data_IF_739764421269
#
_entry.id   IF_739764421269
#
_cell.length_a   1.000
_cell.length_b   1.000
_cell.length_c   1.000
_cell.angle_alpha   90.00
_cell.angle_beta   90.00
_cell.angle_gamma   90.00
#
_symmetry.space_group_name_H-M   'P 1'
#
loop_
_entity.id
_entity.type
_entity.pdbx_description
1 polymer ?
2 non-polymer ?
3 non-polymer ?
4 non-polymer ?
5 water ?
#
# COMPACT_ATOMS: atom_id res chain seq x y z
N UNK A 9 -1.15 -3.67 -29.16
CA UNK A 9 -1.70 -4.44 -28.01
C UNK A 9 -0.61 -4.52 -26.96
N UNK A 10 0.63 -4.60 -27.45
CA UNK A 10 1.85 -4.67 -26.66
C UNK A 10 2.03 -6.03 -25.99
N UNK A 11 1.86 -7.10 -26.77
CA UNK A 11 2.01 -8.44 -26.23
C UNK A 11 3.36 -9.05 -26.59
N UNK A 12 4.04 -9.59 -25.58
CA UNK A 12 5.34 -10.23 -25.78
C UNK A 12 5.07 -11.66 -26.25
N UNK A 13 5.93 -12.19 -27.16
CA UNK A 13 5.74 -13.55 -27.67
C UNK A 13 5.77 -14.61 -26.56
N UNK A 14 4.80 -15.51 -26.61
CA UNK A 14 4.66 -16.57 -25.62
C UNK A 14 5.89 -17.49 -25.53
N UNK A 15 6.52 -17.58 -24.35
CA UNK A 15 7.69 -18.45 -24.20
C UNK A 15 7.28 -19.91 -24.45
N UNK A 16 8.17 -20.70 -25.09
CA UNK A 16 7.92 -22.11 -25.41
C UNK A 16 7.43 -22.99 -24.26
N UNK A 17 7.91 -22.72 -23.04
CA UNK A 17 7.51 -23.53 -21.89
C UNK A 17 6.11 -23.27 -21.34
N UNK A 18 5.49 -22.17 -21.78
CA UNK A 18 4.15 -21.81 -21.31
C UNK A 18 3.04 -22.37 -22.21
N UNK A 19 2.13 -23.18 -21.64
CA UNK A 19 1.02 -23.76 -22.40
C UNK A 19 0.04 -22.68 -22.83
N UNK A 20 -0.43 -22.76 -24.07
CA UNK A 20 -1.39 -21.78 -24.59
C UNK A 20 -2.68 -21.72 -23.77
N UNK A 21 -3.12 -22.86 -23.25
CA UNK A 21 -4.35 -22.91 -22.48
C UNK A 21 -4.33 -22.13 -21.16
N UNK A 22 -3.15 -21.68 -20.75
CA UNK A 22 -3.01 -20.89 -19.53
C UNK A 22 -2.90 -19.39 -19.80
N UNK A 23 -2.93 -19.01 -21.06
CA UNK A 23 -2.82 -17.61 -21.45
C UNK A 23 -4.08 -16.78 -21.19
N UNK A 24 -3.89 -15.68 -20.48
CA UNK A 24 -4.96 -14.72 -20.16
C UNK A 24 -4.26 -13.37 -20.11
N UNK A 25 -4.43 -12.59 -21.16
CA UNK A 25 -3.78 -11.27 -21.29
C UNK A 25 -4.29 -10.12 -20.45
N UNK A 26 -4.08 -10.23 -19.14
CA UNK A 26 -4.47 -9.21 -18.19
C UNK A 26 -3.38 -8.15 -18.11
N UNK A 27 -3.78 -6.88 -18.16
CA UNK A 27 -2.85 -5.76 -18.06
C UNK A 27 -3.05 -5.11 -16.70
N UNK A 28 -2.11 -5.33 -15.78
CA UNK A 28 -2.19 -4.79 -14.43
C UNK A 28 -2.16 -3.27 -14.35
N UNK A 29 -1.75 -2.61 -15.44
CA UNK A 29 -1.68 -1.16 -15.44
C UNK A 29 -2.84 -0.48 -16.17
N UNK A 30 -3.67 -1.29 -16.83
CA UNK A 30 -4.83 -0.79 -17.56
C UNK A 30 -5.79 -1.95 -17.85
N UNK A 31 -6.36 -2.54 -16.78
CA UNK A 31 -7.30 -3.67 -16.94
C UNK A 31 -8.62 -3.24 -17.55
N UNK A 32 -9.27 -4.17 -18.24
CA UNK A 32 -10.56 -3.91 -18.86
C UNK A 32 -11.61 -3.64 -17.79
N UNK A 33 -12.63 -2.84 -18.13
CA UNK A 33 -13.71 -2.51 -17.20
C UNK A 33 -13.25 -1.85 -15.89
N UNK A 34 -12.24 -1.02 -15.98
CA UNK A 34 -11.71 -0.30 -14.82
C UNK A 34 -12.80 0.64 -14.32
N UNK A 35 -13.70 1.02 -15.23
CA UNK A 35 -14.82 1.91 -14.93
C UNK A 35 -15.78 1.31 -13.90
N UNK A 36 -15.74 -0.02 -13.74
CA UNK A 36 -16.59 -0.71 -12.79
C UNK A 36 -15.96 -0.75 -11.38
N UNK A 37 -14.75 -0.22 -11.28
CA UNK A 37 -14.04 -0.23 -10.02
C UNK A 37 -12.79 -1.09 -10.18
N UNK A 38 -11.69 -0.70 -9.56
CA UNK A 38 -10.46 -1.46 -9.71
C UNK A 38 -10.46 -2.86 -9.12
N UNK A 39 -11.03 -3.05 -7.94
CA UNK A 39 -11.09 -4.39 -7.34
C UNK A 39 -11.95 -5.29 -8.21
N UNK A 40 -13.04 -4.73 -8.75
CA UNK A 40 -13.95 -5.47 -9.63
C UNK A 40 -13.23 -5.84 -10.93
N UNK A 41 -12.38 -4.93 -11.40
CA UNK A 41 -11.62 -5.17 -12.63
C UNK A 41 -10.64 -6.32 -12.44
N UNK A 42 -9.96 -6.34 -11.30
CA UNK A 42 -9.01 -7.42 -11.03
C UNK A 42 -9.73 -8.73 -10.78
N UNK A 43 -10.95 -8.64 -10.25
CA UNK A 43 -11.77 -9.81 -9.94
C UNK A 43 -12.10 -10.66 -11.17
N UNK A 44 -11.88 -10.11 -12.36
CA UNK A 44 -12.14 -10.86 -13.59
C UNK A 44 -11.23 -12.10 -13.61
N UNK A 45 -10.08 -11.98 -12.95
CA UNK A 45 -9.11 -13.06 -12.86
C UNK A 45 -9.61 -14.24 -12.03
N UNK A 46 -10.72 -14.03 -11.32
CA UNK A 46 -11.29 -15.07 -10.48
C UNK A 46 -12.58 -15.67 -11.01
N UNK A 47 -12.94 -15.32 -12.24
CA UNK A 47 -14.14 -15.87 -12.86
C UNK A 47 -13.87 -17.35 -13.18
N UNK A 48 -14.92 -18.17 -13.16
CA UNK A 48 -14.82 -19.61 -13.37
C UNK A 48 -14.00 -20.15 -14.54
N UNK A 49 -13.97 -19.42 -15.64
CA UNK A 49 -13.22 -19.85 -16.83
C UNK A 49 -11.73 -19.53 -16.78
N UNK A 50 -11.29 -18.85 -15.73
CA UNK A 50 -9.88 -18.48 -15.58
C UNK A 50 -9.17 -19.45 -14.63
N UNK A 51 -8.03 -20.02 -15.06
CA UNK A 51 -7.28 -20.96 -14.22
C UNK A 51 -6.70 -20.30 -12.97
N UNK A 52 -6.29 -21.12 -11.99
CA UNK A 52 -5.71 -20.64 -10.74
C UNK A 52 -4.40 -19.90 -10.99
N UNK A 53 -3.68 -20.33 -12.02
CA UNK A 53 -2.40 -19.74 -12.39
C UNK A 53 -2.38 -19.54 -13.90
N UNK A 54 -2.27 -18.28 -14.32
CA UNK A 54 -2.26 -17.95 -15.74
C UNK A 54 -1.02 -17.17 -16.16
N UNK A 55 -0.83 -17.06 -17.46
CA UNK A 55 0.28 -16.30 -18.01
C UNK A 55 -0.28 -15.18 -18.88
N UNK A 56 0.13 -13.95 -18.62
CA UNK A 56 -0.30 -12.83 -19.44
C UNK A 56 0.88 -12.40 -20.30
N UNK A 57 0.60 -12.02 -21.54
CA UNK A 57 1.66 -11.58 -22.44
C UNK A 57 1.89 -10.08 -22.35
N UNK A 58 1.09 -9.41 -21.51
CA UNK A 58 1.22 -7.99 -21.31
C UNK A 58 2.42 -7.68 -20.43
N UNK A 59 2.91 -6.45 -20.54
CA UNK A 59 4.02 -5.98 -19.73
C UNK A 59 5.25 -6.88 -19.70
N UNK A 60 5.64 -7.38 -20.87
CA UNK A 60 6.80 -8.24 -20.97
C UNK A 60 6.55 -9.72 -20.81
N UNK A 61 5.37 -10.08 -20.29
CA UNK A 61 5.03 -11.47 -20.09
C UNK A 61 5.33 -11.92 -18.66
N UNK A 62 4.34 -12.47 -17.97
CA UNK A 62 4.53 -12.93 -16.61
C UNK A 62 3.35 -13.77 -16.12
N UNK A 63 3.61 -14.57 -15.09
CA UNK A 63 2.57 -15.40 -14.49
C UNK A 63 1.73 -14.54 -13.55
N UNK A 64 0.52 -15.02 -13.25
CA UNK A 64 -0.36 -14.35 -12.30
C UNK A 64 -1.07 -15.43 -11.49
N UNK A 65 -0.89 -15.40 -10.18
CA UNK A 65 -1.58 -16.35 -9.29
C UNK A 65 -2.90 -15.62 -9.00
N UNK A 66 -4.02 -16.28 -9.26
CA UNK A 66 -5.34 -15.67 -9.10
C UNK A 66 -6.15 -16.03 -7.87
N UNK A 67 -5.68 -17.01 -7.11
CA UNK A 67 -6.39 -17.47 -5.92
C UNK A 67 -5.55 -17.33 -4.66
N UNK A 68 -6.22 -17.05 -3.54
CA UNK A 68 -5.53 -16.88 -2.27
C UNK A 68 -4.61 -18.01 -1.87
N UNK A 69 -5.01 -19.25 -2.12
CA UNK A 69 -4.18 -20.38 -1.75
C UNK A 69 -2.80 -20.29 -2.41
N UNK A 70 -2.78 -20.04 -3.72
CA UNK A 70 -1.52 -19.93 -4.46
C UNK A 70 -0.72 -18.68 -4.12
N UNK A 71 -1.43 -17.57 -3.90
CA UNK A 71 -0.78 -16.31 -3.55
C UNK A 71 -0.04 -16.46 -2.23
N UNK A 72 -0.71 -17.05 -1.23
CA UNK A 72 -0.09 -17.26 0.07
C UNK A 72 1.09 -18.22 -0.03
N UNK A 73 0.89 -19.35 -0.72
CA UNK A 73 1.96 -20.34 -0.87
C UNK A 73 3.23 -19.77 -1.48
N UNK A 74 3.07 -18.97 -2.52
CA UNK A 74 4.22 -18.38 -3.19
C UNK A 74 4.95 -17.38 -2.30
N UNK A 75 4.20 -16.60 -1.53
CA UNK A 75 4.80 -15.61 -0.64
C UNK A 75 5.56 -16.27 0.52
N UNK A 76 5.15 -17.47 0.90
CA UNK A 76 5.79 -18.22 1.98
C UNK A 76 7.10 -18.84 1.49
N UNK A 77 7.08 -19.28 0.24
CA UNK A 77 8.22 -19.95 -0.38
C UNK A 77 9.22 -18.99 -1.06
N UNK A 78 9.99 -18.26 -0.26
CA UNK A 78 10.96 -17.32 -0.80
C UNK A 78 12.13 -18.02 -1.51
N UNK A 79 12.34 -19.30 -1.21
CA UNK A 79 13.42 -20.05 -1.83
C UNK A 79 13.22 -20.17 -3.33
N UNK A 80 11.97 -20.35 -3.74
CA UNK A 80 11.63 -20.46 -5.16
C UNK A 80 11.17 -19.13 -5.73
N UNK A 81 10.47 -18.35 -4.92
CA UNK A 81 9.93 -17.06 -5.35
C UNK A 81 10.67 -15.92 -4.64
N UNK A 82 11.71 -15.43 -5.31
CA UNK A 82 12.56 -14.36 -4.78
C UNK A 82 12.08 -12.93 -4.95
N UNK A 83 12.44 -12.09 -3.99
CA UNK A 83 12.09 -10.68 -3.99
C UNK A 83 13.12 -9.82 -4.74
N UNK A 84 14.15 -10.45 -5.30
CA UNK A 84 15.19 -9.71 -6.03
C UNK A 84 14.60 -8.81 -7.12
N UNK A 85 13.56 -9.29 -7.78
CA UNK A 85 12.86 -8.56 -8.84
C UNK A 85 11.36 -8.60 -8.53
N UNK A 86 10.89 -7.71 -7.63
CA UNK A 86 9.49 -7.64 -7.23
C UNK A 86 8.49 -6.92 -8.14
N UNK A 87 8.99 -6.15 -9.12
CA UNK A 87 8.09 -5.39 -9.98
C UNK A 87 8.07 -5.81 -11.45
N UNK A 88 6.92 -5.58 -12.09
CA UNK A 88 6.71 -5.91 -13.50
C UNK A 88 6.56 -4.62 -14.33
N UNK A 89 7.31 -4.50 -15.43
CA UNK A 89 8.28 -5.47 -15.92
C UNK A 89 9.63 -5.42 -15.23
N UNK A 90 10.44 -6.43 -15.53
CA UNK A 90 11.79 -6.63 -15.02
C UNK A 90 12.70 -5.39 -14.95
N UNK A 91 12.67 -4.58 -15.99
CA UNK A 91 13.52 -3.37 -16.07
C UNK A 91 12.97 -2.20 -15.25
N UNK A 92 12.67 -2.50 -13.99
CA UNK A 92 12.16 -1.56 -13.00
C UNK A 92 12.37 -2.22 -11.64
N UNK A 93 12.23 -3.54 -11.60
CA UNK A 93 12.45 -4.25 -10.36
C UNK A 93 13.93 -4.54 -10.17
N UNK A 94 14.70 -4.46 -11.25
CA UNK A 94 16.14 -4.69 -11.19
C UNK A 94 16.87 -3.40 -10.79
N UNK A 95 16.29 -2.26 -11.18
CA UNK A 95 16.87 -0.94 -10.90
C UNK A 95 16.73 -0.50 -9.44
N UNK A 96 15.49 -0.54 -8.96
CA UNK A 96 15.08 -0.18 -7.60
C UNK A 96 16.03 -0.72 -6.50
N UNK A 97 16.37 0.10 -5.50
CA UNK A 97 17.28 -0.35 -4.43
C UNK A 97 16.82 -0.34 -2.97
N UNK A 98 15.62 0.19 -2.69
CA UNK A 98 15.11 0.26 -1.32
C UNK A 98 15.23 -1.03 -0.51
N UNK A 99 15.60 -0.87 0.76
CA UNK A 99 15.79 -1.99 1.70
C UNK A 99 14.65 -2.04 2.71
N UNK A 100 14.16 -3.26 3.06
CA UNK A 100 14.61 -4.56 2.58
C UNK A 100 13.68 -5.25 1.57
N UNK A 101 12.92 -4.44 0.83
CA UNK A 101 11.97 -4.93 -0.17
C UNK A 101 12.54 -5.90 -1.20
N UNK A 102 13.78 -5.69 -1.61
CA UNK A 102 14.42 -6.54 -2.61
C UNK A 102 15.34 -7.63 -2.06
N UNK A 103 15.28 -7.86 -0.75
CA UNK A 103 16.11 -8.87 -0.11
C UNK A 103 15.32 -10.08 0.33
N UNK A 104 15.98 -11.24 0.34
CA UNK A 104 15.38 -12.48 0.80
C UNK A 104 16.08 -12.82 2.12
N UNK A 105 15.41 -13.57 3.00
CA UNK A 105 16.04 -13.94 4.26
C UNK A 105 17.22 -14.85 3.89
N UNK A 106 18.27 -14.93 4.75
CA UNK A 106 18.48 -14.27 6.03
C UNK A 106 18.86 -12.79 5.96
N UNK A 107 19.43 -12.36 4.83
CA UNK A 107 19.86 -10.98 4.64
C UNK A 107 18.79 -9.98 5.09
N UNK A 108 17.55 -10.24 4.69
CA UNK A 108 16.42 -9.38 5.01
C UNK A 108 16.07 -9.28 6.50
N UNK A 109 16.27 -10.37 7.24
CA UNK A 109 15.94 -10.39 8.67
C UNK A 109 16.58 -9.31 9.55
N UNK A 110 17.87 -9.04 9.34
CA UNK A 110 18.60 -8.02 10.11
C UNK A 110 17.95 -6.64 9.96
N UNK A 111 17.77 -6.21 8.71
CA UNK A 111 17.19 -4.91 8.41
C UNK A 111 15.74 -4.81 8.84
N UNK A 112 15.00 -5.92 8.71
CA UNK A 112 13.60 -5.95 9.10
C UNK A 112 13.41 -5.73 10.61
N UNK A 113 14.32 -6.30 11.40
CA UNK A 113 14.25 -6.16 12.84
C UNK A 113 14.48 -4.70 13.26
N UNK A 114 15.43 -4.05 12.60
CA UNK A 114 15.76 -2.65 12.89
C UNK A 114 14.58 -1.75 12.54
N UNK A 115 13.97 -1.99 11.38
CA UNK A 115 12.82 -1.20 10.94
C UNK A 115 11.65 -1.36 11.90
N UNK A 116 11.52 -2.55 12.49
CA UNK A 116 10.43 -2.79 13.43
C UNK A 116 10.56 -1.94 14.69
N UNK A 117 11.79 -1.51 15.01
CA UNK A 117 12.04 -0.68 16.18
C UNK A 117 11.46 0.72 16.00
N UNK A 118 11.33 1.15 14.75
CA UNK A 118 10.80 2.49 14.49
C UNK A 118 9.31 2.56 14.15
N UNK A 119 8.73 1.46 13.67
CA UNK A 119 7.31 1.45 13.33
C UNK A 119 6.50 0.34 13.99
N UNK A 120 7.13 -0.41 14.88
CA UNK A 120 6.45 -1.50 15.57
C UNK A 120 5.29 -1.08 16.45
N UNK A 121 4.48 -2.06 16.87
CA UNK A 121 3.32 -1.81 17.71
C UNK A 121 3.59 -0.94 18.94
N UNK A 122 4.72 -1.17 19.65
CA UNK A 122 5.04 -0.34 20.82
C UNK A 122 5.12 1.14 20.49
N UNK A 123 5.73 1.44 19.35
CA UNK A 123 5.88 2.81 18.88
C UNK A 123 4.54 3.39 18.46
N UNK A 124 3.74 2.59 17.76
CA UNK A 124 2.43 3.02 17.30
C UNK A 124 1.49 3.33 18.47
N UNK A 125 1.53 2.50 19.51
CA UNK A 125 0.69 2.74 20.69
C UNK A 125 1.08 4.04 21.38
N UNK A 126 2.38 4.34 21.36
CA UNK A 126 2.92 5.55 21.97
C UNK A 126 2.60 6.82 21.19
N UNK A 127 2.51 6.71 19.87
CA UNK A 127 2.21 7.86 19.02
C UNK A 127 0.73 7.94 18.68
N UNK A 128 -0.05 7.00 19.19
CA UNK A 128 -1.48 6.89 18.96
C UNK A 128 -2.28 8.19 19.02
N UNK A 129 -2.11 8.94 20.11
CA UNK A 129 -2.83 10.20 20.27
C UNK A 129 -2.24 11.37 19.46
N UNK A 130 -0.97 11.25 19.07
CA UNK A 130 -0.33 12.29 18.26
C UNK A 130 -0.92 12.20 16.84
N UNK A 131 -1.22 10.97 16.43
CA UNK A 131 -1.82 10.71 15.13
C UNK A 131 -3.24 11.28 15.16
N UNK A 132 -3.91 11.11 16.29
CA UNK A 132 -5.28 11.59 16.48
C UNK A 132 -5.31 13.12 16.42
N UNK A 133 -4.34 13.75 17.06
CA UNK A 133 -4.26 15.21 17.08
C UNK A 133 -4.08 15.76 15.66
N UNK A 134 -3.36 15.03 14.82
CA UNK A 134 -3.13 15.45 13.44
C UNK A 134 -4.41 15.31 12.65
N UNK A 135 -5.08 14.16 12.79
CA UNK A 135 -6.32 13.90 12.07
C UNK A 135 -7.37 14.95 12.38
N UNK A 136 -7.52 15.28 13.66
CA UNK A 136 -8.49 16.27 14.11
C UNK A 136 -8.23 17.65 13.52
N UNK A 137 -6.95 18.04 13.47
CA UNK A 137 -6.58 19.34 12.93
C UNK A 137 -6.97 19.45 11.46
N UNK A 138 -6.67 18.42 10.68
CA UNK A 138 -7.00 18.40 9.26
C UNK A 138 -8.50 18.42 9.04
N UNK A 139 -9.22 17.59 9.79
CA UNK A 139 -10.67 17.51 9.65
C UNK A 139 -11.37 18.81 10.06
N UNK A 140 -10.92 19.43 11.15
CA UNK A 140 -11.52 20.68 11.61
C UNK A 140 -11.32 21.81 10.59
N UNK A 141 -10.19 21.80 9.90
CA UNK A 141 -9.91 22.83 8.90
C UNK A 141 -10.84 22.70 7.69
N UNK A 142 -11.32 21.48 7.43
CA UNK A 142 -12.21 21.23 6.30
C UNK A 142 -13.70 21.33 6.64
N UNK A 143 -14.05 20.93 7.86
CA UNK A 143 -15.43 20.91 8.34
C UNK A 143 -16.36 22.07 7.96
N UNK A 144 -15.96 23.33 8.23
CA UNK A 144 -16.83 24.47 7.89
C UNK A 144 -17.09 24.68 6.39
N UNK A 145 -16.21 24.14 5.55
CA UNK A 145 -16.31 24.27 4.10
C UNK A 145 -17.50 23.57 3.45
N UNK A 146 -17.91 22.44 4.01
CA UNK A 146 -19.02 21.70 3.45
C UNK A 146 -18.63 20.93 2.20
N UNK A 147 -17.34 20.88 1.92
CA UNK A 147 -16.82 20.18 0.75
C UNK A 147 -15.30 20.05 0.81
N UNK A 148 -14.78 19.09 0.08
CA UNK A 148 -13.35 18.85 -0.01
C UNK A 148 -13.06 17.75 -1.02
N UNK A 149 -11.82 17.68 -1.46
CA UNK A 149 -11.38 16.61 -2.33
C UNK A 149 -10.62 15.80 -1.30
N UNK A 150 -11.26 14.77 -0.76
CA UNK A 150 -10.66 13.96 0.29
C UNK A 150 -9.24 13.49 0.01
N UNK A 151 -8.99 13.05 -1.21
CA UNK A 151 -7.66 12.56 -1.59
C UNK A 151 -6.57 13.63 -1.42
N UNK A 152 -6.82 14.82 -1.93
CA UNK A 152 -5.87 15.93 -1.84
C UNK A 152 -5.84 16.64 -0.49
N UNK A 153 -7.02 16.85 0.08
CA UNK A 153 -7.15 17.58 1.34
C UNK A 153 -6.90 16.85 2.65
N UNK A 154 -7.00 15.52 2.63
CA UNK A 154 -6.77 14.75 3.85
C UNK A 154 -5.89 13.53 3.63
N UNK A 155 -6.26 12.70 2.66
CA UNK A 155 -5.51 11.47 2.37
C UNK A 155 -4.01 11.65 2.11
N UNK A 156 -3.64 12.70 1.39
CA UNK A 156 -2.24 12.94 1.10
C UNK A 156 -1.48 13.60 2.27
N UNK A 157 -2.02 14.70 2.84
CA UNK A 157 -1.33 15.36 3.95
C UNK A 157 -1.16 14.52 5.23
N UNK A 158 -2.13 13.66 5.52
CA UNK A 158 -2.10 12.83 6.72
C UNK A 158 -0.87 11.91 6.89
N UNK A 159 -0.62 10.98 5.95
CA UNK A 159 0.53 10.07 6.07
C UNK A 159 1.91 10.74 6.07
N UNK A 160 2.09 11.75 5.22
CA UNK A 160 3.37 12.44 5.15
C UNK A 160 3.67 13.22 6.43
N UNK A 161 2.64 13.82 7.03
CA UNK A 161 2.82 14.55 8.27
C UNK A 161 3.15 13.59 9.41
N UNK A 162 2.61 12.38 9.33
CA UNK A 162 2.86 11.35 10.34
C UNK A 162 4.33 10.91 10.19
N UNK A 163 4.81 10.85 8.95
CA UNK A 163 6.21 10.47 8.74
C UNK A 163 7.13 11.53 9.35
N UNK A 164 6.80 12.80 9.14
CA UNK A 164 7.61 13.89 9.69
C UNK A 164 7.65 13.78 11.22
N UNK A 165 6.54 13.41 11.81
CA UNK A 165 6.44 13.23 13.27
C UNK A 165 7.35 12.08 13.70
N UNK A 166 7.22 10.96 12.99
CA UNK A 166 7.98 9.75 13.24
C UNK A 166 9.48 9.96 13.10
N UNK A 167 9.87 10.64 12.02
CA UNK A 167 11.28 10.89 11.71
C UNK A 167 11.86 12.17 12.30
N UNK A 168 11.05 12.90 13.06
CA UNK A 168 11.52 14.13 13.67
C UNK A 168 12.00 15.18 12.69
N UNK A 169 11.25 15.36 11.60
CA UNK A 169 11.59 16.33 10.57
C UNK A 169 10.65 17.53 10.62
N UNK A 170 11.13 18.71 10.22
CA UNK A 170 10.31 19.93 10.24
C UNK A 170 9.19 19.98 9.21
N UNK A 171 8.08 20.59 9.62
CA UNK A 171 6.89 20.76 8.80
C UNK A 171 7.18 21.49 7.48
N UNK A 172 8.10 22.46 7.53
CA UNK A 172 8.48 23.24 6.35
C UNK A 172 9.06 22.42 5.20
N UNK A 173 9.54 21.21 5.50
CA UNK A 173 10.13 20.34 4.48
C UNK A 173 9.10 19.51 3.71
N UNK A 174 7.85 19.51 4.18
CA UNK A 174 6.79 18.73 3.55
C UNK A 174 6.54 18.91 2.06
N UNK A 175 6.33 20.16 1.59
CA UNK A 175 6.07 20.34 0.15
C UNK A 175 7.15 19.74 -0.78
N UNK A 176 8.41 19.92 -0.43
CA UNK A 176 9.49 19.41 -1.27
C UNK A 176 9.60 17.89 -1.17
N UNK A 177 9.48 17.35 0.04
CA UNK A 177 9.57 15.91 0.25
C UNK A 177 8.41 15.21 -0.46
N UNK A 178 7.24 15.84 -0.40
CA UNK A 178 6.04 15.32 -1.04
C UNK A 178 6.25 15.30 -2.55
N UNK A 179 6.87 16.35 -3.07
CA UNK A 179 7.14 16.41 -4.50
C UNK A 179 8.08 15.29 -4.93
N UNK A 180 9.16 15.09 -4.18
CA UNK A 180 10.13 14.04 -4.49
C UNK A 180 9.51 12.66 -4.50
N UNK A 181 8.70 12.36 -3.49
CA UNK A 181 8.04 11.06 -3.42
C UNK A 181 7.00 10.91 -4.53
N UNK A 182 6.34 12.00 -4.87
CA UNK A 182 5.33 12.01 -5.94
C UNK A 182 5.96 11.65 -7.28
N UNK A 183 7.19 12.12 -7.51
CA UNK A 183 7.87 11.85 -8.77
C UNK A 183 8.30 10.40 -8.95
N UNK A 184 8.43 9.68 -7.85
CA UNK A 184 8.84 8.28 -7.88
C UNK A 184 7.72 7.35 -8.31
N UNK A 185 6.47 7.78 -8.09
CA UNK A 185 5.31 6.95 -8.43
C UNK A 185 4.29 7.62 -9.37
N UNK A 186 4.41 8.94 -9.53
CA UNK A 186 3.50 9.71 -10.41
C UNK A 186 4.25 10.90 -11.03
N UNK A 187 5.33 10.63 -11.79
CA UNK A 187 6.14 11.68 -12.44
C UNK A 187 5.43 12.60 -13.42
N UNK A 188 5.73 13.89 -13.30
CA UNK A 188 5.19 14.90 -14.19
C UNK A 188 6.18 15.15 -15.34
N UNK A 189 7.37 14.57 -15.20
CA UNK A 189 8.41 14.72 -16.21
C UNK A 189 9.63 15.51 -15.78
N UNK A 190 9.50 16.28 -14.70
CA UNK A 190 10.61 17.09 -14.21
C UNK A 190 11.80 16.28 -13.75
N UNK A 191 11.53 15.08 -13.23
CA UNK A 191 12.59 14.21 -12.73
C UNK A 191 12.40 12.75 -13.13
N UNK A 192 13.51 12.05 -13.34
CA UNK A 192 13.48 10.62 -13.65
C UNK A 192 13.44 9.95 -12.28
N UNK A 193 13.14 8.66 -12.24
CA UNK A 193 13.09 7.94 -10.96
C UNK A 193 14.42 8.05 -10.22
N UNK A 194 15.52 7.86 -10.95
CA UNK A 194 16.86 7.93 -10.36
C UNK A 194 17.15 9.29 -9.75
N UNK A 195 16.75 10.36 -10.45
CA UNK A 195 16.97 11.71 -9.97
C UNK A 195 16.14 12.01 -8.73
N UNK A 196 14.90 11.53 -8.71
CA UNK A 196 14.01 11.72 -7.57
C UNK A 196 14.57 10.94 -6.37
N UNK A 197 15.01 9.72 -6.64
CA UNK A 197 15.60 8.86 -5.61
C UNK A 197 16.86 9.47 -5.02
N UNK A 198 17.72 9.98 -5.89
CA UNK A 198 18.96 10.62 -5.44
C UNK A 198 18.67 11.91 -4.68
N UNK A 199 17.65 12.64 -5.11
CA UNK A 199 17.26 13.88 -4.43
C UNK A 199 16.81 13.55 -3.02
N UNK A 200 16.13 12.41 -2.87
CA UNK A 200 15.67 11.96 -1.57
C UNK A 200 16.88 11.61 -0.71
N UNK A 201 17.84 10.92 -1.32
CA UNK A 201 19.07 10.52 -0.62
C UNK A 201 19.90 11.73 -0.23
N UNK A 202 19.92 12.75 -1.10
CA UNK A 202 20.67 13.97 -0.82
C UNK A 202 20.11 14.67 0.40
N UNK A 203 18.81 14.48 0.63
CA UNK A 203 18.11 15.07 1.76
C UNK A 203 18.33 14.24 3.03
N UNK A 204 18.19 12.92 2.91
CA UNK A 204 18.33 12.02 4.05
C UNK A 204 19.75 11.83 4.59
N UNK A 205 20.73 11.71 3.70
CA UNK A 205 22.12 11.49 4.12
C UNK A 205 22.65 12.44 5.20
N UNK A 206 22.50 13.78 5.01
CA UNK A 206 23.00 14.73 6.02
C UNK A 206 22.34 14.52 7.38
N UNK A 207 21.05 14.23 7.38
CA UNK A 207 20.31 14.02 8.61
C UNK A 207 20.76 12.72 9.29
N UNK A 208 20.99 11.69 8.48
CA UNK A 208 21.45 10.39 8.99
C UNK A 208 22.83 10.51 9.64
N UNK A 209 23.75 11.20 8.97
CA UNK A 209 25.11 11.39 9.49
C UNK A 209 25.13 12.23 10.76
N UNK A 210 24.29 13.26 10.82
CA UNK A 210 24.23 14.13 11.99
C UNK A 210 23.63 13.40 13.19
N UNK A 211 22.61 12.60 12.95
CA UNK A 211 21.96 11.86 14.02
C UNK A 211 22.71 10.61 14.46
N UNK A 212 23.73 10.24 13.70
CA UNK A 212 24.57 9.11 14.07
C UNK A 212 25.49 9.61 15.19
N UNK A 213 25.88 10.89 15.08
CA UNK A 213 26.76 11.53 16.06
C UNK A 213 25.98 12.11 17.25
N UNK A 214 24.81 12.67 16.99
CA UNK A 214 23.98 13.24 18.05
C UNK A 214 22.54 12.76 17.85
N UNK A 215 22.27 11.51 18.25
CA UNK A 215 20.95 10.88 18.14
C UNK A 215 19.83 11.42 19.02
N UNK A 216 18.61 11.24 18.52
CA UNK A 216 17.42 11.64 19.24
C UNK A 216 16.64 10.34 19.44
N UNK A 217 15.32 10.43 19.57
CA UNK A 217 14.49 9.24 19.77
C UNK A 217 13.63 8.95 18.52
N UNK A 218 13.89 9.71 17.46
CA UNK A 218 13.16 9.58 16.20
C UNK A 218 13.60 8.38 15.35
N UNK A 219 12.83 8.11 14.31
CA UNK A 219 13.10 6.99 13.40
C UNK A 219 14.46 7.03 12.72
N UNK A 220 14.87 8.20 12.25
CA UNK A 220 16.16 8.34 11.57
C UNK A 220 17.31 8.08 12.54
N UNK A 221 17.20 8.58 13.77
CA UNK A 221 18.22 8.37 14.78
C UNK A 221 18.40 6.89 15.08
N UNK A 222 17.29 6.18 15.20
CA UNK A 222 17.32 4.74 15.50
C UNK A 222 17.97 3.94 14.37
N UNK A 223 17.58 4.23 13.13
CA UNK A 223 18.14 3.53 11.98
C UNK A 223 19.63 3.85 11.82
N UNK A 224 19.97 5.13 11.95
CA UNK A 224 21.36 5.59 11.83
C UNK A 224 22.31 4.96 12.84
N UNK A 225 21.78 4.62 14.01
CA UNK A 225 22.59 4.02 15.06
C UNK A 225 22.41 2.50 15.15
N UNK A 226 21.74 1.93 14.15
CA UNK A 226 21.51 0.50 14.13
C UNK A 226 22.75 -0.32 13.81
N UNK A 227 22.68 -1.62 14.08
CA UNK A 227 23.79 -2.53 13.82
C UNK A 227 23.35 -3.64 12.87
N UNK A 228 24.21 -3.95 11.91
CA UNK A 228 23.96 -4.99 10.92
C UNK A 228 25.16 -5.94 10.85
N UNK A 229 24.93 -7.21 11.18
CA UNK A 229 25.96 -8.25 11.14
C UNK A 229 27.21 -7.96 11.99
N UNK A 230 27.00 -7.52 13.22
CA UNK A 230 28.12 -7.24 14.11
C UNK A 230 28.75 -5.86 13.97
N UNK A 231 28.52 -5.21 12.83
CA UNK A 231 29.08 -3.89 12.59
C UNK A 231 27.99 -2.82 12.41
N UNK A 232 28.38 -1.53 12.47
CA UNK A 232 27.43 -0.42 12.32
C UNK A 232 26.84 -0.35 10.91
N UNK A 233 25.58 0.04 10.82
CA UNK A 233 24.91 0.19 9.53
C UNK A 233 25.62 1.25 8.69
N UNK A 234 25.80 0.98 7.40
CA UNK A 234 26.47 1.93 6.52
C UNK A 234 25.50 3.03 6.11
N UNK A 235 26.05 4.12 5.58
CA UNK A 235 25.24 5.26 5.14
C UNK A 235 24.33 4.85 3.98
N UNK A 236 24.84 3.96 3.13
CA UNK A 236 24.10 3.47 1.97
C UNK A 236 22.89 2.64 2.42
N UNK A 237 23.10 1.74 3.38
CA UNK A 237 22.02 0.89 3.89
C UNK A 237 20.97 1.73 4.64
N UNK A 238 21.45 2.71 5.40
CA UNK A 238 20.58 3.57 6.19
C UNK A 238 19.66 4.43 5.33
N UNK A 239 20.20 5.02 4.27
CA UNK A 239 19.40 5.87 3.39
C UNK A 239 18.36 5.04 2.63
N UNK A 240 18.75 3.83 2.23
CA UNK A 240 17.86 2.93 1.49
C UNK A 240 16.73 2.41 2.38
N UNK A 241 17.01 2.28 3.67
CA UNK A 241 16.02 1.84 4.64
C UNK A 241 15.04 2.97 4.92
N UNK A 242 15.60 4.16 5.20
CA UNK A 242 14.79 5.34 5.48
C UNK A 242 13.92 5.71 4.28
N UNK A 243 14.46 5.47 3.09
CA UNK A 243 13.73 5.75 1.86
C UNK A 243 12.47 4.91 1.77
N UNK A 244 12.59 3.62 2.11
CA UNK A 244 11.43 2.73 2.07
C UNK A 244 10.44 3.07 3.19
N UNK A 245 10.96 3.44 4.35
CA UNK A 245 10.08 3.79 5.48
C UNK A 245 9.23 5.02 5.11
N UNK A 246 9.77 5.86 4.24
CA UNK A 246 9.05 7.05 3.80
C UNK A 246 8.00 6.72 2.74
N UNK A 247 8.44 6.13 1.63
CA UNK A 247 7.53 5.79 0.54
C UNK A 247 6.52 4.68 0.86
N UNK A 248 6.91 3.72 1.69
CA UNK A 248 6.03 2.62 2.04
C UNK A 248 4.69 2.97 2.65
N UNK A 249 4.66 4.05 3.42
CA UNK A 249 3.41 4.45 4.06
C UNK A 249 2.70 5.62 3.43
N UNK A 250 3.03 5.95 2.18
CA UNK A 250 2.37 7.06 1.52
C UNK A 250 1.25 6.65 0.58
N UNK A 251 1.60 6.22 -0.64
CA UNK A 251 0.59 5.84 -1.63
C UNK A 251 -0.40 4.78 -1.14
N UNK A 252 0.09 3.81 -0.37
CA UNK A 252 -0.79 2.76 0.15
C UNK A 252 -1.87 3.37 1.04
N UNK A 253 -1.48 4.21 1.98
CA UNK A 253 -2.42 4.84 2.90
C UNK A 253 -3.32 5.86 2.19
N UNK A 254 -2.73 6.69 1.32
CA UNK A 254 -3.50 7.69 0.59
C UNK A 254 -4.65 7.03 -0.19
N UNK A 255 -4.31 6.02 -0.98
CA UNK A 255 -5.29 5.32 -1.80
C UNK A 255 -6.26 4.46 -0.99
N UNK A 256 -5.78 3.81 0.06
CA UNK A 256 -6.66 2.99 0.87
C UNK A 256 -7.72 3.83 1.59
N UNK A 257 -7.29 4.94 2.19
CA UNK A 257 -8.22 5.82 2.88
C UNK A 257 -9.25 6.35 1.89
N UNK A 258 -8.80 6.60 0.65
CA UNK A 258 -9.71 7.10 -0.38
C UNK A 258 -10.75 6.06 -0.77
N UNK A 259 -10.34 4.80 -0.94
CA UNK A 259 -11.29 3.72 -1.28
C UNK A 259 -12.34 3.60 -0.18
N UNK A 260 -11.86 3.63 1.08
CA UNK A 260 -12.72 3.49 2.24
C UNK A 260 -13.73 4.63 2.38
N UNK A 261 -13.28 5.85 2.18
CA UNK A 261 -14.15 7.02 2.27
C UNK A 261 -15.12 7.11 1.10
N UNK A 262 -14.71 6.59 -0.05
CA UNK A 262 -15.59 6.58 -1.22
C UNK A 262 -16.75 5.65 -0.91
N UNK A 263 -16.44 4.50 -0.32
CA UNK A 263 -17.47 3.54 0.04
C UNK A 263 -18.42 4.12 1.08
N UNK A 264 -17.88 4.72 2.12
CA UNK A 264 -18.71 5.30 3.18
C UNK A 264 -19.60 6.44 2.68
N UNK A 265 -19.08 7.24 1.74
CA UNK A 265 -19.85 8.35 1.18
C UNK A 265 -21.07 7.82 0.43
N UNK A 266 -20.93 6.65 -0.17
CA UNK A 266 -21.99 6.01 -0.94
C UNK A 266 -22.83 5.04 -0.11
N UNK A 267 -22.46 4.87 1.17
CA UNK A 267 -23.17 3.94 2.05
C UNK A 267 -23.63 4.55 3.38
N UNK A 268 -24.77 5.27 3.37
CA UNK A 268 -25.33 5.91 4.57
C UNK A 268 -25.55 4.96 5.75
N UNK A 269 -26.06 3.76 5.48
CA UNK A 269 -26.31 2.79 6.54
C UNK A 269 -25.03 2.31 7.21
N UNK A 270 -23.95 2.19 6.44
CA UNK A 270 -22.67 1.78 7.02
C UNK A 270 -22.10 2.89 7.89
N UNK A 271 -22.33 4.14 7.49
CA UNK A 271 -21.86 5.28 8.27
C UNK A 271 -22.59 5.27 9.61
N UNK A 272 -23.91 5.06 9.55
CA UNK A 272 -24.72 5.03 10.76
C UNK A 272 -24.34 3.90 11.69
N UNK A 273 -23.98 2.76 11.12
CA UNK A 273 -23.60 1.61 11.93
C UNK A 273 -22.41 1.97 12.82
N UNK A 274 -21.42 2.64 12.24
CA UNK A 274 -20.24 3.05 12.97
C UNK A 274 -20.50 4.18 13.96
N UNK A 275 -21.51 5.00 13.67
CA UNK A 275 -21.88 6.10 14.55
C UNK A 275 -22.58 5.51 15.78
N UNK A 276 -23.50 4.58 15.55
CA UNK A 276 -24.25 3.93 16.62
C UNK A 276 -23.42 2.91 17.39
N UNK A 277 -22.49 2.25 16.69
CA UNK A 277 -21.64 1.22 17.29
C UNK A 277 -20.16 1.54 17.09
N UNK A 278 -19.62 2.53 17.82
CA UNK A 278 -18.22 2.93 17.72
C UNK A 278 -17.21 1.80 17.98
N UNK A 279 -17.61 0.83 18.79
CA UNK A 279 -16.75 -0.30 19.13
C UNK A 279 -16.47 -1.22 17.95
N UNK A 280 -17.25 -1.08 16.89
CA UNK A 280 -17.09 -1.90 15.69
C UNK A 280 -16.10 -1.31 14.68
N UNK A 281 -15.58 -0.11 14.98
CA UNK A 281 -14.63 0.54 14.08
C UNK A 281 -13.39 -0.31 13.76
N UNK A 282 -12.76 -0.94 14.77
CA UNK A 282 -11.58 -1.76 14.45
C UNK A 282 -11.93 -2.90 13.50
N UNK A 283 -13.08 -3.54 13.71
CA UNK A 283 -13.53 -4.63 12.84
C UNK A 283 -13.85 -4.10 11.45
N UNK A 284 -14.43 -2.90 11.40
CA UNK A 284 -14.76 -2.25 10.14
C UNK A 284 -13.48 -1.98 9.36
N UNK A 285 -12.44 -1.57 10.08
CA UNK A 285 -11.13 -1.31 9.48
C UNK A 285 -10.63 -2.56 8.77
N UNK A 286 -10.71 -3.71 9.46
CA UNK A 286 -10.25 -4.96 8.88
C UNK A 286 -11.07 -5.38 7.65
N UNK A 287 -12.39 -5.21 7.73
CA UNK A 287 -13.25 -5.55 6.60
C UNK A 287 -12.99 -4.65 5.40
N UNK A 288 -12.72 -3.37 5.65
CA UNK A 288 -12.42 -2.45 4.55
C UNK A 288 -11.08 -2.81 3.94
N UNK A 289 -10.12 -3.23 4.77
CA UNK A 289 -8.81 -3.63 4.27
C UNK A 289 -8.95 -4.83 3.33
N UNK A 290 -9.90 -5.71 3.63
CA UNK A 290 -10.15 -6.88 2.79
C UNK A 290 -10.81 -6.47 1.48
N UNK A 291 -11.93 -5.78 1.57
CA UNK A 291 -12.70 -5.36 0.39
C UNK A 291 -11.98 -4.38 -0.53
N UNK A 292 -11.22 -3.46 0.05
CA UNK A 292 -10.51 -2.47 -0.75
C UNK A 292 -9.00 -2.63 -0.76
N UNK A 293 -8.58 -3.88 -0.73
CA UNK A 293 -7.17 -4.28 -0.79
C UNK A 293 -6.65 -3.65 -2.10
N UNK A 294 -5.37 -3.27 -2.14
CA UNK A 294 -4.88 -2.55 -3.31
C UNK A 294 -3.46 -2.77 -3.80
N UNK A 295 -2.68 -3.60 -3.13
CA UNK A 295 -1.31 -3.84 -3.56
C UNK A 295 -1.17 -5.09 -4.42
N UNK A 296 -0.27 -5.03 -5.38
CA UNK A 296 -0.02 -6.16 -6.25
C UNK A 296 1.42 -6.22 -6.72
N UNK A 297 2.32 -6.79 -5.92
CA UNK A 297 3.66 -6.91 -6.43
C UNK A 297 3.96 -8.38 -6.77
N UNK A 298 5.22 -8.73 -6.91
CA UNK A 298 5.54 -10.08 -7.32
C UNK A 298 6.89 -10.59 -6.90
N UNK A 299 7.28 -11.68 -7.54
CA UNK A 299 8.55 -12.35 -7.26
C UNK A 299 9.12 -12.88 -8.57
N UNK A 300 10.35 -13.39 -8.49
CA UNK A 300 11.03 -13.97 -9.64
C UNK A 300 11.50 -15.38 -9.28
N UNK A 301 11.33 -16.31 -10.21
CA UNK A 301 11.73 -17.70 -9.99
C UNK A 301 13.25 -17.85 -9.90
N UNK A 302 13.71 -18.47 -8.82
CA UNK A 302 15.14 -18.68 -8.59
C UNK A 302 15.65 -19.90 -9.37
N UNK A 303 14.73 -20.79 -9.74
CA UNK A 303 15.08 -21.99 -10.49
C UNK A 303 13.82 -22.56 -11.13
N UNK A 304 14.02 -23.56 -12.00
CA UNK A 304 12.89 -24.24 -12.63
C UNK A 304 12.13 -24.88 -11.48
N UNK A 305 10.81 -24.76 -11.49
CA UNK A 305 10.00 -25.29 -10.41
C UNK A 305 8.58 -25.60 -10.86
N UNK A 306 8.10 -26.80 -10.52
CA UNK A 306 6.73 -27.18 -10.86
C UNK A 306 5.86 -26.74 -9.68
N UNK A 307 4.90 -25.86 -9.97
CA UNK A 307 4.01 -25.30 -8.96
C UNK A 307 2.56 -25.54 -9.36
N UNK A 308 1.85 -26.35 -8.58
CA UNK A 308 0.45 -26.68 -8.84
C UNK A 308 0.20 -27.17 -10.27
N UNK A 309 1.03 -28.10 -10.71
CA UNK A 309 0.92 -28.67 -12.04
C UNK A 309 1.40 -27.80 -13.19
N UNK A 310 2.03 -26.68 -12.86
CA UNK A 310 2.53 -25.77 -13.88
C UNK A 310 4.04 -25.65 -13.81
N UNK A 311 4.69 -25.81 -14.97
CA UNK A 311 6.14 -25.73 -15.07
C UNK A 311 6.60 -24.28 -15.12
N UNK A 312 7.25 -23.83 -14.05
CA UNK A 312 7.76 -22.47 -13.96
C UNK A 312 9.25 -22.52 -14.30
N UNK A 313 9.72 -21.54 -15.05
CA UNK A 313 11.12 -21.49 -15.47
C UNK A 313 11.93 -20.45 -14.72
N UNK A 314 13.19 -20.79 -14.44
CA UNK A 314 14.10 -19.88 -13.74
C UNK A 314 14.10 -18.53 -14.46
N UNK A 315 13.90 -17.45 -13.69
CA UNK A 315 13.89 -16.13 -14.28
C UNK A 315 12.50 -15.62 -14.61
N UNK A 316 11.49 -16.51 -14.61
CA UNK A 316 10.12 -16.09 -14.88
C UNK A 316 9.66 -15.18 -13.76
N UNK A 317 8.90 -14.15 -14.11
CA UNK A 317 8.35 -13.27 -13.08
C UNK A 317 6.93 -13.72 -12.81
N UNK A 318 6.49 -13.57 -11.58
CA UNK A 318 5.13 -13.94 -11.21
C UNK A 318 4.49 -12.87 -10.35
N UNK A 319 3.34 -12.39 -10.81
CA UNK A 319 2.59 -11.39 -10.06
C UNK A 319 1.74 -12.15 -9.06
N UNK A 320 1.83 -11.76 -7.79
CA UNK A 320 1.09 -12.39 -6.70
C UNK A 320 0.28 -11.26 -6.06
N UNK A 321 -0.90 -10.95 -6.63
CA UNK A 321 -1.73 -9.87 -6.11
C UNK A 321 -2.25 -10.01 -4.68
N UNK A 322 -1.67 -9.22 -3.78
CA UNK A 322 -2.11 -9.22 -2.40
C UNK A 322 -3.60 -8.91 -2.37
N UNK A 323 -4.03 -8.04 -3.29
CA UNK A 323 -5.43 -7.62 -3.45
C UNK A 323 -6.41 -8.78 -3.58
N UNK A 324 -6.04 -9.79 -4.36
CA UNK A 324 -6.92 -10.92 -4.65
C UNK A 324 -7.28 -11.95 -3.59
N UNK A 325 -6.39 -12.18 -2.63
CA UNK A 325 -6.65 -13.19 -1.59
C UNK A 325 -7.97 -12.99 -0.86
N UNK A 326 -8.22 -11.77 -0.40
CA UNK A 326 -9.44 -11.46 0.32
C UNK A 326 -10.71 -11.38 -0.51
N UNK A 327 -10.56 -11.24 -1.83
CA UNK A 327 -11.70 -11.16 -2.73
C UNK A 327 -12.07 -12.54 -3.28
N UNK A 328 -11.23 -13.53 -2.97
CA UNK A 328 -11.42 -14.92 -3.41
C UNK A 328 -12.68 -15.50 -2.76
N UNK A 329 -13.67 -15.84 -3.60
CA UNK A 329 -14.93 -16.41 -3.11
C UNK A 329 -14.74 -17.74 -2.38
N UNK A 330 -13.56 -18.32 -2.52
CA UNK A 330 -13.23 -19.58 -1.84
C UNK A 330 -12.78 -19.28 -0.40
N UNK A 331 -12.36 -18.04 -0.15
CA UNK A 331 -11.92 -17.61 1.16
C UNK A 331 -13.04 -16.91 1.94
N UNK A 332 -13.66 -15.92 1.30
CA UNK A 332 -14.74 -15.15 1.93
C UNK A 332 -16.00 -15.19 1.08
N UNK A 333 -17.12 -15.54 1.71
CA UNK A 333 -18.41 -15.61 1.03
C UNK A 333 -18.87 -14.19 0.65
N UNK A 334 -19.49 -14.06 -0.51
CA UNK A 334 -19.96 -12.77 -1.02
C UNK A 334 -18.87 -11.72 -0.82
N UNK A 335 -17.68 -11.97 -1.39
CA UNK A 335 -16.50 -11.09 -1.29
C UNK A 335 -16.66 -9.60 -1.59
N UNK A 336 -17.58 -9.24 -2.48
CA UNK A 336 -17.78 -7.83 -2.81
C UNK A 336 -18.66 -7.08 -1.80
N UNK A 337 -19.30 -7.83 -0.91
CA UNK A 337 -20.16 -7.22 0.10
C UNK A 337 -19.36 -6.82 1.34
N UNK A 338 -19.58 -5.59 1.80
CA UNK A 338 -18.90 -5.05 2.96
C UNK A 338 -19.76 -5.36 4.19
N UNK A 339 -19.27 -6.23 5.05
CA UNK A 339 -19.98 -6.64 6.25
C UNK A 339 -19.04 -6.52 7.46
N UNK A 340 -19.24 -5.47 8.25
CA UNK A 340 -18.41 -5.20 9.42
C UNK A 340 -18.53 -6.28 10.52
N UNK A 341 -19.53 -7.13 10.43
CA UNK A 341 -19.75 -8.18 11.43
C UNK A 341 -19.22 -9.58 11.07
N UNK A 342 -18.45 -9.69 9.99
CA UNK A 342 -17.90 -10.99 9.58
C UNK A 342 -17.10 -11.62 10.70
N UNK A 343 -17.36 -12.89 10.97
CA UNK A 343 -16.65 -13.61 12.03
C UNK A 343 -15.19 -13.85 11.68
N UNK A 344 -14.94 -14.18 10.42
CA UNK A 344 -13.58 -14.43 9.96
C UNK A 344 -13.23 -13.67 8.68
N UNK A 345 -12.55 -12.54 8.87
CA UNK A 345 -12.13 -11.72 7.74
C UNK A 345 -10.75 -12.19 7.29
N UNK A 346 -10.71 -12.87 6.16
CA UNK A 346 -9.47 -13.40 5.61
C UNK A 346 -8.92 -12.51 4.50
N UNK A 347 -7.63 -12.19 4.58
CA UNK A 347 -6.99 -11.35 3.56
C UNK A 347 -5.47 -11.33 3.71
N UNK A 348 -4.80 -10.80 2.68
CA UNK A 348 -3.35 -10.65 2.68
C UNK A 348 -3.08 -9.24 2.18
N UNK A 349 -3.88 -8.29 2.67
CA UNK A 349 -3.75 -6.89 2.26
C UNK A 349 -2.38 -6.29 2.59
N UNK A 350 -1.81 -6.71 3.70
CA UNK A 350 -0.48 -6.23 4.12
C UNK A 350 0.60 -7.22 3.69
N UNK A 351 0.23 -8.16 2.82
CA UNK A 351 1.19 -9.15 2.37
C UNK A 351 1.09 -10.44 3.16
N UNK A 352 2.09 -11.28 3.01
CA UNK A 352 2.11 -12.57 3.68
C UNK A 352 3.54 -13.09 3.62
N UNK A 353 3.97 -13.78 4.66
CA UNK A 353 5.33 -14.30 4.66
C UNK A 353 6.37 -13.35 5.26
N UNK A 354 7.63 -13.57 4.90
CA UNK A 354 8.76 -12.79 5.41
C UNK A 354 8.71 -11.28 5.24
N UNK A 355 8.01 -10.80 4.21
CA UNK A 355 7.93 -9.37 3.95
C UNK A 355 6.65 -8.71 4.43
N UNK A 356 5.87 -9.40 5.27
CA UNK A 356 4.63 -8.86 5.81
C UNK A 356 4.86 -7.40 6.23
N UNK A 357 4.01 -6.50 5.72
CA UNK A 357 4.13 -5.07 6.00
C UNK A 357 4.56 -4.70 7.41
N UNK A 358 5.69 -4.00 7.49
CA UNK A 358 6.22 -3.54 8.77
C UNK A 358 5.37 -2.40 9.32
N UNK A 359 4.70 -1.69 8.42
CA UNK A 359 3.86 -0.58 8.84
C UNK A 359 2.40 -0.94 9.06
N UNK A 360 2.08 -2.24 9.14
CA UNK A 360 0.71 -2.68 9.32
C UNK A 360 0.02 -2.12 10.56
N UNK A 361 0.76 -2.01 11.66
CA UNK A 361 0.20 -1.49 12.90
C UNK A 361 -0.03 0.01 12.81
N UNK A 362 0.91 0.72 12.18
CA UNK A 362 0.77 2.16 12.00
C UNK A 362 -0.41 2.42 11.08
N UNK A 363 -0.50 1.65 10.00
CA UNK A 363 -1.58 1.79 9.03
C UNK A 363 -2.95 1.60 9.69
N UNK A 364 -3.12 0.53 10.46
CA UNK A 364 -4.40 0.29 11.13
C UNK A 364 -4.78 1.44 12.07
N UNK A 365 -3.79 1.98 12.78
CA UNK A 365 -4.05 3.10 13.69
C UNK A 365 -4.50 4.33 12.89
N UNK A 366 -3.85 4.58 11.75
CA UNK A 366 -4.20 5.71 10.90
C UNK A 366 -5.63 5.57 10.38
N UNK A 367 -5.99 4.34 9.99
CA UNK A 367 -7.32 4.06 9.47
C UNK A 367 -8.39 4.23 10.55
N UNK A 368 -8.19 3.58 11.69
CA UNK A 368 -9.13 3.66 12.81
C UNK A 368 -9.30 5.09 13.31
N UNK A 369 -8.20 5.81 13.46
CA UNK A 369 -8.26 7.21 13.91
C UNK A 369 -9.02 8.07 12.91
N UNK A 370 -8.75 7.88 11.62
CA UNK A 370 -9.43 8.64 10.57
C UNK A 370 -10.94 8.39 10.60
N UNK A 371 -11.33 7.13 10.68
CA UNK A 371 -12.74 6.76 10.70
C UNK A 371 -13.47 7.36 11.90
N UNK A 372 -12.90 7.22 13.08
CA UNK A 372 -13.51 7.74 14.30
C UNK A 372 -13.61 9.26 14.30
N UNK A 373 -12.48 9.93 14.04
CA UNK A 373 -12.45 11.38 14.03
C UNK A 373 -13.25 12.05 12.92
N UNK A 374 -13.34 11.41 11.75
CA UNK A 374 -14.11 11.97 10.66
C UNK A 374 -15.60 11.87 10.97
N UNK A 375 -16.05 10.66 11.33
CA UNK A 375 -17.46 10.45 11.65
C UNK A 375 -17.93 11.26 12.86
N UNK A 376 -17.02 11.53 13.79
CA UNK A 376 -17.35 12.31 14.99
C UNK A 376 -17.72 13.75 14.61
N UNK A 377 -16.95 14.33 13.69
CA UNK A 377 -17.16 15.70 13.25
C UNK A 377 -18.04 15.88 12.03
N UNK A 378 -17.95 14.96 11.09
CA UNK A 378 -18.72 15.00 9.85
C UNK A 378 -19.39 13.64 9.65
N UNK A 379 -20.43 13.34 10.44
CA UNK A 379 -21.15 12.06 10.36
C UNK A 379 -21.89 11.79 9.05
N UNK A 380 -22.36 12.86 8.41
CA UNK A 380 -23.12 12.77 7.18
C UNK A 380 -22.41 13.48 6.03
N UNK A 381 -22.04 12.71 5.01
CA UNK A 381 -21.36 13.25 3.83
C UNK A 381 -21.68 12.37 2.63
N UNK A 382 -21.52 12.94 1.44
CA UNK A 382 -21.82 12.23 0.20
C UNK A 382 -20.83 12.62 -0.89
N UNK A 383 -20.90 11.89 -2.00
CA UNK A 383 -20.06 12.19 -3.17
C UNK A 383 -20.68 13.47 -3.73
N UNK A 384 -19.84 14.38 -4.21
CA UNK A 384 -20.33 15.65 -4.78
C UNK A 384 -21.30 15.36 -5.92
N UNK A 385 -22.39 16.14 -6.01
CA UNK A 385 -23.40 15.98 -7.07
C UNK A 385 -22.76 15.99 -8.46
N UNK A 386 -23.11 14.99 -9.27
CA UNK A 386 -22.60 14.89 -10.63
C UNK A 386 -21.23 14.25 -10.78
N UNK A 387 -20.49 14.13 -9.68
CA UNK A 387 -19.16 13.55 -9.72
C UNK A 387 -19.15 12.05 -9.98
N UNK A 388 -18.23 11.61 -10.82
CA UNK A 388 -18.05 10.21 -11.15
C UNK A 388 -16.63 9.87 -10.71
N UNK A 389 -16.51 9.02 -9.70
CA UNK A 389 -15.20 8.65 -9.19
C UNK A 389 -14.44 7.70 -10.11
N UNK A 390 -13.18 8.04 -10.37
CA UNK A 390 -12.33 7.21 -11.23
C UNK A 390 -11.22 6.54 -10.45
N UNK A 391 -10.93 5.30 -10.82
CA UNK A 391 -9.87 4.54 -10.17
C UNK A 391 -8.68 4.39 -11.12
N UNK A 392 -7.55 3.95 -10.58
CA UNK A 392 -6.33 3.72 -11.35
C UNK A 392 -5.77 2.39 -10.90
N UNK A 393 -5.08 1.69 -11.80
CA UNK A 393 -4.52 0.37 -11.50
C UNK A 393 -3.01 0.29 -11.70
N UNK A 394 -2.36 -0.50 -10.84
CA UNK A 394 -0.93 -0.68 -10.91
C UNK A 394 -0.42 -1.48 -9.73
N UNK A 395 0.81 -1.21 -9.31
CA UNK A 395 1.41 -1.91 -8.17
C UNK A 395 0.59 -1.54 -6.92
N UNK A 396 0.22 -0.26 -6.84
CA UNK A 396 -0.64 0.22 -5.76
C UNK A 396 -1.80 0.89 -6.49
N UNK A 397 -2.93 0.20 -6.54
CA UNK A 397 -4.11 0.75 -7.21
C UNK A 397 -4.72 1.84 -6.36
N UNK A 398 -5.51 2.73 -6.96
CA UNK A 398 -6.09 3.80 -6.18
C UNK A 398 -7.22 4.62 -6.75
N UNK A 399 -7.43 5.78 -6.14
CA UNK A 399 -8.49 6.72 -6.51
C UNK A 399 -7.87 8.01 -7.03
N UNK A 400 -8.32 8.47 -8.20
CA UNK A 400 -7.79 9.69 -8.81
C UNK A 400 -8.16 10.95 -8.02
N UNK A 401 -9.40 11.01 -7.54
CA UNK A 401 -9.88 12.16 -6.76
C UNK A 401 -11.18 11.75 -6.08
N UNK A 402 -11.48 12.38 -4.95
CA UNK A 402 -12.70 12.06 -4.20
C UNK A 402 -13.43 13.29 -3.69
N UNK A 403 -14.22 13.95 -4.56
CA UNK A 403 -14.96 15.13 -4.14
C UNK A 403 -16.13 14.76 -3.21
N UNK A 404 -16.05 15.23 -1.97
CA UNK A 404 -17.09 14.97 -0.98
C UNK A 404 -17.78 16.26 -0.58
N UNK A 405 -19.03 16.14 -0.14
CA UNK A 405 -19.83 17.29 0.28
C UNK A 405 -20.64 16.96 1.53
N UNK A 406 -21.03 18.00 2.26
CA UNK A 406 -21.83 17.85 3.47
C UNK A 406 -22.39 19.19 3.90
N UNK A 407 -23.44 19.16 4.71
CA UNK A 407 -24.05 20.38 5.22
C UNK A 407 -23.32 20.70 6.52
N UNK A 408 -22.63 21.85 6.57
CA UNK A 408 -21.89 22.25 7.78
C UNK A 408 -22.77 22.27 9.03
N UNK A 409 -24.08 22.45 8.84
CA UNK A 409 -25.02 22.48 9.96
C UNK A 409 -25.18 21.13 10.66
N UNK A 410 -24.82 20.06 9.95
CA UNK A 410 -24.92 18.71 10.50
C UNK A 410 -23.59 18.25 11.14
N UNK A 411 -22.59 19.11 11.09
CA UNK A 411 -21.28 18.81 11.66
C UNK A 411 -21.12 19.44 13.04
N UNK A 412 -20.03 19.07 13.71
CA UNK A 412 -19.75 19.61 15.03
C UNK A 412 -18.26 19.66 15.31
N UNK A 413 -17.82 20.79 15.86
CA UNK A 413 -16.41 20.97 16.21
C UNK A 413 -16.19 20.31 17.56
N UNK A 414 -15.19 19.44 17.63
CA UNK A 414 -14.88 18.75 18.88
C UNK A 414 -13.43 19.02 19.27
#
# INVERSE_FOLDING_TARGET
TTETIQSNANLAPLPPHVPEHLVFDFDMYNPSNLSAGVQEAWAVLQESNVPDLVWTRCNGGHWIATRGQLIREAYEDYRHFSSECPFIPREAGEAYDFIPTSMDPPEQRQFRALANQVVGMPVVDKLENRIQELACSLIESLRPQGQCNFTEDYAEPFPIRIFMLLAGLPEEDIPHLKYLTDQMTRPDGSMTFAEAKEALYDYLIPIIEQRRQKPGTDAISIVANGQVNGRPITSDEAKRMCGLLLVGGLDTVVNFLSFSMEFLAKSPEHRQELIERPERIPAACEELLRRFSLVADGRILTSDYEFHGVQLKKGDQILLPQMLSGLDERENAAPMHVDFSRQKVSHTTFGHGSHLCLGQHLARREIIVTLKEWLTRIPDFSIAPGAQIQHKSGIVSGVQALPLVWDPATTKAV
#
